data_IF_613710841223
#
_entry.id   IF_613710841223
#
_cell.length_a   1.000
_cell.length_b   1.000
_cell.length_c   1.000
_cell.angle_alpha   90.00
_cell.angle_beta   90.00
_cell.angle_gamma   90.00
#
_symmetry.space_group_name_H-M   'P 1'
#
loop_
_entity.id
_entity.type
_entity.pdbx_description
1 polymer ?
#
# COMPACT_ATOMS: atom_id res chain seq x y z
N UNK A 1 4.56 -10.79 -26.88
CA UNK A 1 3.51 -11.97 -28.15
C UNK A 1 2.77 -13.00 -27.67
N UNK A 2 2.91 -13.65 -26.47
CA UNK A 2 2.69 -14.61 -26.29
C UNK A 2 1.17 -14.79 -26.31
N UNK A 3 0.64 -14.11 -25.20
CA UNK A 3 -0.63 -13.37 -24.89
C UNK A 3 -1.35 -12.60 -25.53
N UNK A 4 -0.92 -12.20 -26.85
CA UNK A 4 -2.10 -11.82 -27.72
C UNK A 4 -2.55 -12.28 -28.86
N UNK A 5 -2.13 -13.85 -29.11
CA UNK A 5 -2.75 -14.71 -29.46
C UNK A 5 -4.28 -15.41 -28.99
N UNK A 6 -4.13 -15.11 -27.43
CA UNK A 6 -5.24 -15.63 -26.83
C UNK A 6 -6.34 -14.56 -27.85
N UNK A 7 -6.46 -13.63 -27.31
CA UNK A 7 -6.98 -12.61 -27.78
C UNK A 7 -7.55 -12.65 -29.13
N UNK A 8 -7.08 -13.29 -29.84
CA UNK A 8 -7.62 -13.15 -31.24
C UNK A 8 -9.02 -13.28 -31.46
N UNK A 9 -10.48 -13.21 -30.65
CA UNK A 9 -11.80 -13.49 -30.42
C UNK A 9 -12.08 -12.30 -29.89
N UNK A 10 -11.97 -11.21 -30.48
CA UNK A 10 -13.18 -10.04 -29.90
C UNK A 10 -14.48 -10.08 -29.54
N UNK A 11 -14.63 -10.94 -29.56
CA UNK A 11 -16.28 -11.32 -28.66
C UNK A 11 -16.07 -11.77 -27.56
N UNK A 12 -15.13 -11.69 -27.38
CA UNK A 12 -15.48 -12.28 -25.79
C UNK A 12 -15.79 -11.67 -24.43
N UNK A 13 -16.42 -11.53 -23.77
CA UNK A 13 -17.13 -10.75 -22.74
C UNK A 13 -15.82 -10.59 -21.70
N UNK A 14 -14.68 -11.44 -21.62
CA UNK A 14 -13.61 -11.05 -21.39
C UNK A 14 -12.75 -10.21 -21.72
N UNK A 15 -12.59 -9.85 -22.71
CA UNK A 15 -12.46 -8.97 -23.70
C UNK A 15 -12.79 -6.93 -23.86
N UNK A 16 -14.28 -7.01 -23.27
CA UNK A 16 -15.08 -5.79 -23.05
C UNK A 16 -13.88 -4.76 -22.62
N UNK A 17 -14.33 -3.55 -22.40
CA UNK A 17 -13.69 -2.14 -21.91
C UNK A 17 -14.35 -2.42 -20.41
N UNK A 18 -13.39 -1.56 -19.77
CA UNK A 18 -13.13 -1.44 -18.41
C UNK A 18 -14.14 -0.37 -17.82
N UNK A 19 -14.97 -0.63 -17.10
CA UNK A 19 -16.07 0.58 -16.15
C UNK A 19 -15.63 0.49 -15.26
N UNK A 20 -15.55 1.96 -14.61
CA UNK A 20 -15.43 2.55 -13.28
C UNK A 20 -15.52 1.45 -12.15
N UNK A 21 -17.09 0.77 -12.18
CA UNK A 21 -17.40 -0.36 -11.14
C UNK A 21 -16.65 -1.34 -11.25
N UNK A 22 -16.24 -2.00 -12.02
CA UNK A 22 -15.34 -2.55 -12.36
C UNK A 22 -13.80 -2.89 -11.77
N UNK A 23 -13.21 -1.21 -12.07
CA UNK A 23 -12.31 -1.10 -12.09
C UNK A 23 -12.35 -1.22 -10.29
N UNK A 24 -12.99 -0.35 -9.53
CA UNK A 24 -13.37 -0.44 -8.44
C UNK A 24 -13.94 -1.72 -7.52
N UNK A 25 -14.03 -2.66 -8.05
CA UNK A 25 -14.38 -4.09 -7.76
C UNK A 25 -12.51 -5.14 -7.86
N UNK A 26 -12.21 -4.27 -9.27
CA UNK A 26 -10.67 -4.93 -9.10
C UNK A 26 -9.89 -4.72 -8.06
N UNK A 27 -9.73 -3.02 -7.61
CA UNK A 27 -8.84 -2.57 -6.43
C UNK A 27 -9.66 -3.42 -4.74
N UNK A 28 -10.88 -3.62 -4.71
CA UNK A 28 -11.30 -4.13 -3.78
C UNK A 28 -10.99 -5.57 -3.50
N UNK A 29 -10.86 -6.44 -4.52
CA UNK A 29 -9.65 -7.56 -4.89
C UNK A 29 -8.33 -7.69 -4.17
N UNK A 30 -8.19 -6.45 -4.38
CA UNK A 30 -5.96 -6.29 -4.30
C UNK A 30 -6.14 -6.19 -2.72
N UNK A 31 -6.99 -5.12 -2.02
CA UNK A 31 -7.66 -4.77 -1.08
C UNK A 31 -7.99 -5.93 -0.29
N UNK A 32 -8.99 -7.10 -0.72
CA UNK A 32 -9.20 -8.21 0.37
C UNK A 32 -7.62 -9.20 0.04
N UNK A 33 -7.19 -8.99 -1.00
CA UNK A 33 -5.93 -9.83 -0.96
C UNK A 33 -4.96 -9.33 0.31
N UNK A 34 -4.58 -8.09 0.25
CA UNK A 34 -3.62 -7.44 1.42
C UNK A 34 -4.55 -8.10 3.16
N UNK A 35 -5.54 -7.93 2.84
CA UNK A 35 -6.09 -8.22 4.21
C UNK A 35 -6.13 -9.28 4.79
N UNK A 36 -6.40 -10.27 3.71
CA UNK A 36 -6.27 -11.86 4.13
C UNK A 36 -4.70 -12.58 4.03
N UNK A 37 -3.78 -11.26 3.33
CA UNK A 37 -1.98 -12.13 2.97
C UNK A 37 -2.43 -13.16 2.80
N UNK A 38 -3.06 -13.03 1.26
CA UNK A 38 -3.03 -14.05 0.17
C UNK A 38 -2.64 -13.26 -1.42
N UNK A 39 -1.87 -12.30 -1.17
CA UNK A 39 -1.38 -11.69 -1.87
C UNK A 39 -0.31 -12.58 -2.87
N UNK A 40 0.42 -13.12 -2.13
CA UNK A 40 1.23 -14.60 -3.06
C UNK A 40 0.88 -15.39 -3.72
N UNK A 41 -0.46 -15.75 -3.43
CA UNK A 41 -0.73 -16.62 -3.93
C UNK A 41 -1.00 -16.84 -5.21
N UNK A 42 -1.06 -17.69 -5.96
CA UNK A 42 -1.74 -18.13 -7.71
C UNK A 42 -2.97 -17.67 -7.78
N UNK A 43 -3.26 -17.21 -9.06
CA UNK A 43 -4.67 -16.35 -9.63
C UNK A 43 -5.45 -17.91 -9.04
N UNK A 44 -4.95 -19.04 -9.76
CA UNK A 44 -5.32 -19.79 -9.52
C UNK A 44 -6.06 -20.71 -8.11
N UNK A 45 -5.41 -20.50 -6.99
CA UNK A 45 -5.66 -20.36 -5.79
C UNK A 45 -6.41 -19.24 -4.94
N UNK A 46 -6.13 -18.16 -5.80
CA UNK A 46 -6.72 -17.41 -4.96
C UNK A 46 -8.58 -17.21 -5.37
N UNK A 47 -8.73 -17.83 -6.89
CA UNK A 47 -9.97 -18.08 -6.83
C UNK A 47 -10.88 -19.55 -7.10
N UNK A 48 -9.78 -20.20 -6.07
CA UNK A 48 -10.31 -22.19 -5.83
C UNK A 48 -11.10 -20.91 -4.47
N UNK A 49 -12.82 -21.63 -4.56
CA UNK A 49 -14.00 -21.73 -3.69
C UNK A 49 -13.47 -22.41 -2.47
N UNK A 50 -13.07 -23.59 -2.79
CA UNK A 50 -12.48 -24.59 -1.57
C UNK A 50 -11.42 -23.90 -1.16
N UNK A 51 -10.70 -22.87 -1.26
CA UNK A 51 -9.07 -22.08 -0.27
C UNK A 51 -9.49 -21.02 -0.08
N UNK A 52 -10.03 -20.12 -1.04
CA UNK A 52 -10.34 -18.66 -0.56
C UNK A 52 -12.07 -17.99 -0.81
N UNK A 53 -12.86 -19.22 -0.64
CA UNK A 53 -14.14 -18.63 -0.59
C UNK A 53 -14.42 -18.43 -2.02
N UNK A 54 -15.55 -17.74 -2.05
CA UNK A 54 -16.53 -17.42 -3.04
C UNK A 54 -16.28 -15.73 -3.42
N UNK A 55 -15.71 -15.18 -2.57
CA UNK A 55 -16.16 -13.65 -2.75
C UNK A 55 -14.89 -13.22 -4.40
N UNK A 56 -13.78 -13.88 -4.28
CA UNK A 56 -13.13 -13.74 -5.80
C UNK A 56 -14.23 -13.55 -7.08
N UNK A 57 -15.18 -15.11 -6.73
CA UNK A 57 -15.61 -15.48 -7.77
C UNK A 57 -16.72 -14.85 -7.98
N UNK A 58 -17.13 -14.40 -6.81
CA UNK A 58 -18.34 -13.71 -6.61
C UNK A 58 -18.33 -11.75 -7.63
N UNK A 59 -16.99 -11.19 -7.75
CA UNK A 59 -16.64 -9.97 -8.05
C UNK A 59 -16.45 -10.60 -9.24
N UNK A 60 -15.18 -11.23 -10.11
CA UNK A 60 -15.05 -11.73 -11.39
C UNK A 60 -14.51 -12.70 -11.50
N UNK A 61 -14.45 -13.09 -13.19
CA UNK A 61 -13.57 -14.08 -13.12
C UNK A 61 -12.40 -14.37 -13.23
N UNK A 62 -11.51 -15.12 -12.87
CA UNK A 62 -10.24 -15.48 -12.89
C UNK A 62 -9.39 -14.69 -14.14
N UNK A 63 -10.07 -15.37 -15.13
CA UNK A 63 -9.41 -14.84 -16.51
C UNK A 63 -9.56 -13.46 -17.04
N UNK A 64 -10.87 -12.53 -16.59
CA UNK A 64 -10.70 -11.15 -16.44
C UNK A 64 -9.99 -10.58 -15.34
N UNK A 65 -9.64 -10.83 -14.00
CA UNK A 65 -8.97 -10.64 -13.27
C UNK A 65 -7.32 -10.32 -14.00
N UNK A 66 -6.92 -11.28 -14.41
CA UNK A 66 -5.56 -11.80 -15.19
C UNK A 66 -5.44 -10.62 -15.85
N UNK A 67 -6.26 -10.70 -17.01
CA UNK A 67 -6.76 -9.79 -18.22
C UNK A 67 -6.59 -8.11 -17.64
N UNK A 68 -7.03 -7.77 -16.98
CA UNK A 68 -7.35 -6.42 -16.31
C UNK A 68 -5.61 -5.99 -15.93
N UNK A 69 -5.39 -7.18 -15.10
CA UNK A 69 -4.08 -6.47 -14.40
C UNK A 69 -2.90 -6.61 -15.47
N UNK A 70 -3.11 -7.38 -16.47
CA UNK A 70 -2.22 -7.51 -17.46
C UNK A 70 -2.63 -5.91 -18.36
N UNK A 71 -3.33 -5.14 -18.46
CA UNK A 71 -3.84 -4.16 -19.06
C UNK A 71 -4.01 -2.84 -18.83
N UNK A 72 -3.83 -2.86 -17.39
CA UNK A 72 -4.03 -1.66 -16.26
C UNK A 72 -3.00 -0.72 -16.69
N UNK A 73 -3.11 0.22 -17.59
CA UNK A 73 -1.99 1.56 -17.41
C UNK A 73 -2.54 2.94 -16.66
N UNK A 74 -1.21 3.61 -16.19
CA UNK A 74 -1.60 5.04 -15.67
C UNK A 74 -1.46 6.15 -16.47
N UNK A 75 -1.23 6.25 -17.86
CA UNK A 75 -1.07 7.25 -18.91
C UNK A 75 -1.41 7.02 -20.19
N UNK A 76 -1.55 8.42 -20.90
CA UNK A 76 -1.55 8.31 -22.34
C UNK A 76 -0.33 7.41 -22.77
N UNK A 77 -0.71 6.55 -24.00
CA UNK A 77 0.69 6.21 -24.69
C UNK A 77 1.49 6.72 -25.76
N UNK A 78 0.24 8.13 -26.33
CA UNK A 78 0.83 8.80 -27.30
C UNK A 78 1.61 9.72 -26.37
N UNK A 79 1.50 10.21 -25.75
CA UNK A 79 2.27 11.41 -24.75
C UNK A 79 3.49 11.00 -24.50
N UNK A 80 2.98 9.58 -24.09
CA UNK A 80 4.95 8.84 -23.31
C UNK A 80 6.06 9.26 -23.64
N UNK A 81 6.19 9.19 -24.86
CA UNK A 81 7.77 9.69 -24.90
C UNK A 81 8.31 10.87 -24.98
N UNK A 82 7.63 11.92 -24.85
CA UNK A 82 7.71 12.87 -24.44
C UNK A 82 8.07 13.47 -23.50
N UNK A 83 6.91 12.64 -22.38
CA UNK A 83 7.27 12.99 -21.46
C UNK A 83 8.32 12.11 -20.21
N UNK A 84 8.97 11.02 -21.01
CA UNK A 84 9.84 10.13 -20.74
C UNK A 84 11.09 11.03 -20.59
N UNK A 85 11.48 12.07 -21.23
CA UNK A 85 12.14 13.39 -21.44
C UNK A 85 12.54 13.97 -20.54
N UNK A 86 11.06 14.18 -19.80
CA UNK A 86 10.98 15.11 -18.28
C UNK A 86 10.95 14.22 -17.24
N UNK A 87 10.89 13.13 -17.32
CA UNK A 87 10.60 12.01 -16.29
C UNK A 87 10.63 10.43 -16.44
N UNK A 88 11.51 9.88 -15.82
CA UNK A 88 10.97 8.44 -15.76
C UNK A 88 10.67 8.26 -15.19
N UNK A 89 9.43 8.76 -14.18
CA UNK A 89 7.96 8.10 -13.62
C UNK A 89 6.85 8.52 -14.64
N UNK A 90 7.12 9.14 -15.78
CA UNK A 90 5.93 9.29 -16.68
C UNK A 90 5.37 8.31 -17.18
N UNK A 91 5.24 6.73 -16.86
CA UNK A 91 4.24 5.97 -17.24
C UNK A 91 3.24 6.01 -15.80
N UNK A 92 3.73 6.62 -14.41
CA UNK A 92 2.65 6.35 -13.73
C UNK A 92 2.57 7.32 -12.97
N UNK A 93 3.14 9.03 -12.96
CA UNK A 93 3.63 10.01 -12.82
C UNK A 93 2.27 10.89 -12.37
N UNK A 94 1.25 11.17 -13.27
CA UNK A 94 -0.14 11.64 -13.08
C UNK A 94 -0.92 11.21 -11.66
N UNK A 95 -1.22 9.89 -11.29
CA UNK A 95 -1.54 9.24 -10.41
C UNK A 95 -0.70 9.50 -9.46
N UNK A 96 0.80 9.25 -9.59
CA UNK A 96 1.26 9.60 -7.80
C UNK A 96 0.84 10.77 -7.56
N UNK A 97 1.02 12.29 -8.57
CA UNK A 97 1.13 13.44 -7.99
C UNK A 97 -0.34 13.53 -7.66
N UNK A 98 -1.68 12.97 -8.05
CA UNK A 98 -3.40 12.66 -7.47
C UNK A 98 -2.70 11.86 -5.84
N UNK A 99 -2.31 11.27 -6.01
CA UNK A 99 -2.52 10.46 -4.59
C UNK A 99 -1.57 11.45 -3.47
N UNK A 100 -0.09 12.22 -3.99
CA UNK A 100 0.35 13.12 -3.49
C UNK A 100 -0.60 14.50 -2.82
N UNK A 101 -1.11 14.46 -3.42
CA UNK A 101 -2.17 16.00 -3.91
C UNK A 101 -2.86 15.46 -2.64
N UNK A 102 -3.57 14.35 -2.75
CA UNK A 102 -4.49 14.23 -1.35
C UNK A 102 -4.20 13.63 -0.36
N UNK A 103 -2.99 13.07 -0.21
CA UNK A 103 -2.20 13.10 1.18
C UNK A 103 -1.52 14.26 1.67
N UNK A 104 -1.34 15.17 1.28
CA UNK A 104 -1.17 17.09 1.61
C UNK A 104 -2.41 17.46 2.18
N UNK A 105 -3.31 17.25 1.61
CA UNK A 105 -4.25 18.15 1.61
C UNK A 105 -5.45 17.48 2.57
N UNK A 106 -5.80 16.57 3.01
CA UNK A 106 -6.52 15.83 3.84
C UNK A 106 -5.96 15.79 5.27
N UNK A 107 -4.75 16.21 6.01
CA UNK A 107 -4.46 16.05 6.81
C UNK A 107 -3.05 16.97 7.14
N UNK A 108 -4.05 17.53 8.67
CA UNK A 108 -2.99 18.47 9.68
C UNK A 108 -1.84 17.60 9.85
N UNK A 109 -0.26 17.46 9.93
CA UNK A 109 0.17 16.48 10.87
C UNK A 109 0.74 16.82 12.42
N UNK A 110 0.83 15.75 12.92
CA UNK A 110 1.44 16.16 14.36
C UNK A 110 2.41 16.90 14.69
N UNK A 111 3.06 17.29 16.14
CA UNK A 111 4.14 17.76 16.49
C UNK A 111 5.64 17.33 15.74
N UNK A 112 5.82 15.76 15.73
CA UNK A 112 6.99 15.19 14.87
C UNK A 112 6.42 14.74 13.56
N UNK A 113 7.61 15.23 12.84
CA UNK A 113 7.52 13.97 11.48
C UNK A 113 8.97 13.52 11.57
N UNK A 114 8.66 12.68 10.47
CA UNK A 114 10.34 11.61 10.42
C UNK A 114 10.15 11.62 8.70
N UNK A 115 11.29 12.22 8.39
CA UNK A 115 12.05 11.79 7.16
C UNK A 115 12.79 10.50 6.71
N UNK A 116 12.95 9.72 6.11
CA UNK A 116 13.16 8.62 5.76
C UNK A 116 13.11 7.69 4.62
N UNK A 117 13.10 6.35 3.59
CA UNK A 117 13.15 5.75 2.98
C UNK A 117 12.96 4.40 3.08
N UNK A 118 11.44 4.07 2.14
CA UNK A 118 10.98 3.24 1.64
C UNK A 118 11.70 1.94 0.52
N UNK A 119 11.80 1.15 0.69
CA UNK A 119 12.42 0.32 -0.28
C UNK A 119 11.25 -0.40 -0.96
N UNK A 120 10.56 -0.32 -1.78
CA UNK A 120 9.46 -1.30 -2.59
C UNK A 120 10.16 -2.69 -3.43
N UNK A 121 9.97 -3.43 -3.35
CA UNK A 121 10.64 -4.42 -3.30
C UNK A 121 9.95 -4.58 -4.62
N UNK A 122 11.14 -4.99 -5.94
CA UNK A 122 11.06 -5.13 -7.32
C UNK A 122 12.36 -5.70 -7.90
N UNK A 123 12.34 -6.96 -8.85
CA UNK A 123 13.64 -7.03 -9.33
C UNK A 123 13.39 -7.50 -10.86
N UNK A 124 12.21 -6.95 -11.40
CA UNK A 124 11.85 -6.34 -12.80
C UNK A 124 12.72 -5.45 -13.58
N UNK A 125 12.75 -5.41 -14.51
CA UNK A 125 13.31 -4.26 -15.24
C UNK A 125 12.79 -3.14 -15.25
N UNK A 126 13.62 -2.22 -14.24
CA UNK A 126 13.05 -0.48 -13.99
C UNK A 126 14.33 0.58 -14.04
N UNK A 127 14.43 1.13 -14.81
CA UNK A 127 15.72 2.17 -14.97
C UNK A 127 16.28 2.97 -13.51
N UNK A 128 15.52 2.65 -12.99
CA UNK A 128 15.94 3.19 -11.28
C UNK A 128 15.62 2.27 -9.67
N UNK A 129 16.18 1.30 -10.55
CA UNK A 129 16.21 0.18 -9.31
C UNK A 129 17.15 0.21 -8.78
N UNK A 130 16.77 0.27 -7.42
CA UNK A 130 18.10 0.46 -6.55
C UNK A 130 18.76 -1.41 -5.31
N UNK A 131 19.86 -1.05 -5.52
CA UNK A 131 20.20 -2.06 -4.57
C UNK A 131 20.84 -1.35 -2.85
N UNK A 132 20.01 -2.32 -2.02
CA UNK A 132 20.06 -1.78 -0.69
C UNK A 132 20.39 -2.89 0.14
N UNK A 133 22.02 -3.11 0.16
CA UNK A 133 22.41 -4.58 0.95
C UNK A 133 21.16 -4.64 2.55
N UNK A 134 21.05 -3.60 3.28
CA UNK A 134 20.70 -3.28 4.76
C UNK A 134 19.36 -3.72 5.00
N UNK A 135 18.51 -3.82 3.90
CA UNK A 135 17.13 -3.76 4.01
C UNK A 135 16.39 -5.20 3.62
N UNK A 136 15.43 -5.86 4.41
CA UNK A 136 15.24 -7.35 4.30
C UNK A 136 14.63 -7.74 2.37
N UNK A 137 14.32 -6.65 1.89
CA UNK A 137 14.10 -6.82 0.11
C UNK A 137 15.30 -5.93 -0.53
N UNK A 138 16.23 -6.39 -1.07
CA UNK A 138 17.60 -5.75 -0.90
C UNK A 138 17.23 -4.82 -2.62
N UNK A 139 16.79 -5.26 -3.54
CA UNK A 139 16.18 -4.93 -5.02
C UNK A 139 14.88 -4.45 -4.83
N UNK A 140 14.99 -2.89 -5.29
CA UNK A 140 13.88 -2.18 -5.18
C UNK A 140 13.81 -0.62 -5.76
N UNK A 141 12.41 -0.20 -5.55
CA UNK A 141 12.16 1.23 -6.21
C UNK A 141 12.63 1.86 -4.74
N UNK A 142 14.07 3.15 -5.04
CA UNK A 142 13.44 3.77 -3.36
C UNK A 142 12.65 4.98 -3.77
N UNK A 143 12.19 5.22 -1.90
CA UNK A 143 11.01 6.16 -2.31
C UNK A 143 11.46 6.92 -1.08
N UNK A 144 11.34 8.27 -1.09
CA UNK A 144 11.85 9.41 0.23
C UNK A 144 10.72 9.89 0.92
N UNK A 145 10.31 9.61 2.11
CA UNK A 145 8.83 9.54 2.42
C UNK A 145 9.26 10.46 3.71
N UNK A 146 8.20 11.55 3.34
CA UNK A 146 7.67 12.10 5.14
C UNK A 146 6.60 11.57 5.89
N UNK A 147 6.42 11.20 6.98
CA UNK A 147 5.54 10.55 7.55
C UNK A 147 5.64 11.25 9.04
N UNK A 148 4.07 11.56 9.34
CA UNK A 148 3.87 12.09 10.39
C UNK A 148 4.18 10.88 11.85
N UNK A 149 4.49 11.31 12.76
CA UNK A 149 5.38 10.03 13.81
C UNK A 149 3.90 9.68 14.59
N UNK A 150 2.99 10.40 15.05
CA UNK A 150 1.96 10.18 15.97
C UNK A 150 1.09 9.02 14.84
N UNK A 151 0.73 8.92 13.57
CA UNK A 151 -0.14 8.42 13.48
C UNK A 151 0.26 7.10 12.03
N UNK A 152 1.31 7.72 11.94
CA UNK A 152 2.04 6.93 10.74
C UNK A 152 1.87 7.76 9.23
N UNK A 153 1.18 8.63 9.25
CA UNK A 153 -0.08 8.94 7.84
C UNK A 153 1.44 9.64 6.94
N UNK A 154 1.13 9.37 5.72
CA UNK A 154 2.36 9.57 4.63
C UNK A 154 1.46 11.00 4.21
N UNK A 155 2.41 11.91 4.62
CA UNK A 155 2.38 13.47 4.26
C UNK A 155 2.63 13.75 2.92
N UNK A 156 4.01 13.30 2.64
CA UNK A 156 4.52 13.58 1.33
C UNK A 156 5.60 12.62 1.12
N UNK A 157 5.44 12.20 -0.69
CA UNK A 157 6.88 11.55 -0.71
C UNK A 157 7.76 12.01 -2.27
N UNK A 158 8.84 11.51 -2.77
CA UNK A 158 9.50 11.92 -3.71
C UNK A 158 10.32 10.26 -3.95
N UNK A 159 9.92 9.55 -5.30
CA UNK A 159 10.43 8.64 -5.64
C UNK A 159 12.21 8.85 -6.34
N UNK A 160 12.93 8.34 -5.85
CA UNK A 160 14.08 8.21 -6.42
C UNK A 160 14.15 7.84 -7.93
N UNK A 161 15.23 8.67 -8.96
CA UNK A 161 14.76 7.82 -10.12
C UNK A 161 16.26 7.71 -10.87
N UNK A 162 17.13 7.58 -9.72
CA UNK A 162 18.91 7.60 -10.27
C UNK A 162 19.36 8.69 -10.52
N UNK A 163 20.32 8.89 -11.43
CA UNK A 163 21.07 9.76 -11.99
C UNK A 163 19.52 10.88 -12.65
N UNK A 164 19.87 12.30 -12.41
CA UNK A 164 19.07 12.80 -12.94
C UNK A 164 17.83 13.52 -11.92
N UNK A 165 17.36 12.64 -10.87
CA UNK A 165 16.15 13.27 -9.92
C UNK A 165 16.58 14.69 -9.46
N UNK A 166 18.17 14.57 -9.05
CA UNK A 166 18.71 16.12 -7.86
C UNK A 166 18.83 16.97 -9.10
N UNK A 167 18.88 18.41 -9.00
CA UNK A 167 19.48 19.12 -10.05
C UNK A 167 20.32 19.10 -10.07
N UNK A 168 21.51 19.61 -10.85
CA UNK A 168 23.07 19.68 -10.85
C UNK A 168 23.46 20.69 -9.71
N UNK A 169 24.63 20.52 -8.84
CA UNK A 169 25.03 21.19 -7.84
C UNK A 169 24.29 21.47 -6.56
N UNK A 170 23.11 20.56 -6.21
CA UNK A 170 22.30 20.66 -5.42
C UNK A 170 22.83 19.42 -4.67
N UNK A 171 22.83 19.49 -3.51
CA UNK A 171 22.91 18.47 -2.30
C UNK A 171 21.71 17.01 -1.92
N UNK A 172 22.00 16.25 -2.31
CA UNK A 172 20.51 15.19 -2.73
C UNK A 172 20.21 15.12 -1.62
N UNK A 173 20.11 14.76 -0.04
CA UNK A 173 19.65 15.36 0.70
C UNK A 173 18.59 16.61 0.68
N UNK A 174 19.52 18.21 0.64
CA UNK A 174 18.95 18.86 1.19
C UNK A 174 17.82 19.10 -0.20
N UNK A 175 17.98 18.64 -1.66
CA UNK A 175 16.94 18.30 -2.23
C UNK A 175 15.48 17.61 -1.83
N UNK A 176 15.55 16.27 -1.30
CA UNK A 176 14.91 15.44 -0.86
C UNK A 176 14.35 16.30 0.47
N UNK A 177 14.77 16.60 1.41
CA UNK A 177 14.39 17.44 2.77
C UNK A 177 13.44 18.98 2.34
N UNK A 178 14.01 19.49 1.73
CA UNK A 178 13.38 20.86 1.35
C UNK A 178 12.36 20.55 0.29
N UNK A 179 12.05 20.01 -0.34
CA UNK A 179 10.74 19.48 -1.19
C UNK A 179 9.83 18.87 -0.57
N UNK A 180 10.22 18.17 0.76
CA UNK A 180 9.58 17.33 1.13
C UNK A 180 8.62 17.97 2.64
N UNK A 181 9.45 19.02 3.11
CA UNK A 181 9.06 19.92 4.01
C UNK A 181 7.91 21.18 3.84
N UNK A 182 7.87 21.59 2.52
CA UNK A 182 7.26 22.45 1.54
C UNK A 182 5.82 22.77 2.67
N UNK A 183 5.11 21.72 2.96
CA UNK A 183 3.75 21.50 3.02
C UNK A 183 3.65 22.11 4.68
N UNK A 184 4.67 21.80 5.68
CA UNK A 184 4.82 22.27 7.01
C UNK A 184 5.62 23.23 7.28
N UNK A 185 6.10 24.07 5.95
CA UNK A 185 7.11 25.20 6.88
C UNK A 185 5.85 26.34 7.23
N UNK A 186 6.61 27.12 8.36
CA UNK A 186 6.52 28.22 9.36
C UNK A 186 5.89 27.43 10.22
N UNK A 187 5.57 26.08 10.82
CA UNK A 187 5.06 25.44 12.06
C UNK A 187 5.54 24.83 13.19
N UNK A 188 6.83 25.32 12.94
CA UNK A 188 7.59 24.91 14.73
C UNK A 188 7.48 23.59 14.76
N UNK A 189 7.02 22.43 13.99
CA UNK A 189 7.13 21.32 14.03
C UNK A 189 9.01 20.94 13.85
N UNK A 190 8.66 19.60 14.67
CA UNK A 190 10.38 18.82 14.59
C UNK A 190 10.45 17.41 13.48
N UNK A 191 11.13 17.80 12.71
CA UNK A 191 11.66 16.92 11.75
C UNK A 191 12.82 15.79 12.47
N UNK A 192 12.31 14.31 12.65
CA UNK A 192 13.30 13.28 12.66
C UNK A 192 13.95 13.12 11.49
N UNK A 193 15.56 12.71 11.58
CA UNK A 193 16.16 11.87 9.89
C UNK A 193 17.26 11.36 10.42
N UNK A 194 17.71 10.37 9.32
CA UNK A 194 18.78 9.87 9.78
C UNK A 194 19.89 10.47 9.08
N UNK A 195 20.93 9.72 9.34
CA UNK A 195 22.83 10.13 9.25
C UNK A 195 22.58 10.61 7.23
N UNK A 196 21.73 10.48 6.35
CA UNK A 196 21.98 10.17 5.04
C UNK A 196 21.59 11.71 4.82
N UNK A 197 20.33 12.15 5.34
CA UNK A 197 19.81 13.56 5.30
C UNK A 197 20.48 14.46 6.27
N UNK A 198 20.90 14.22 7.43
CA UNK A 198 21.33 15.18 8.16
C UNK A 198 22.98 15.43 7.73
N UNK A 199 23.09 17.43 7.84
CA UNK A 199 23.77 17.81 7.44
C UNK A 199 24.22 19.36 8.08
N UNK A 200 24.80 20.64 8.49
CA UNK A 200 24.78 21.38 9.47
C UNK A 200 23.85 22.45 8.62
N UNK A 201 24.52 22.71 7.44
CA UNK A 201 23.44 24.01 6.82
C UNK A 201 22.49 23.46 6.53
N UNK A 202 21.95 22.48 6.37
CA UNK A 202 20.51 22.46 6.14
C UNK A 202 19.82 22.37 7.51
N UNK A 203 20.23 21.47 8.68
CA UNK A 203 19.73 22.17 9.73
C UNK A 203 19.49 23.23 10.39
N UNK A 204 20.39 24.44 10.24
CA UNK A 204 20.48 26.15 10.14
C UNK A 204 19.57 26.68 9.07
N UNK A 205 19.24 26.15 7.82
CA UNK A 205 18.43 26.74 7.06
C UNK A 205 17.01 26.23 7.48
N UNK A 206 16.92 25.31 7.70
CA UNK A 206 15.72 24.53 8.67
C UNK A 206 14.98 25.09 9.30
N UNK A 207 15.90 25.46 10.47
CA UNK A 207 15.42 26.27 11.71
C UNK A 207 14.94 28.02 11.18
N UNK A 208 16.46 28.14 10.59
CA UNK A 208 16.21 30.35 10.11
C UNK A 208 14.85 30.03 9.28
N UNK A 209 14.70 29.61 8.13
CA UNK A 209 13.97 29.74 7.03
C UNK A 209 12.58 28.97 6.89
N UNK A 210 13.09 28.02 7.68
CA UNK A 210 11.56 27.15 7.63
C UNK A 210 10.64 27.29 8.63
N UNK A 211 11.31 27.50 9.63
CA UNK A 211 10.79 27.37 11.15
C UNK A 211 10.89 26.12 11.38
N UNK A 212 11.27 25.12 11.40
CA UNK A 212 11.35 23.50 11.34
C UNK A 212 12.79 23.51 12.85
N UNK A 213 12.26 22.69 13.54
CA UNK A 213 13.57 22.13 14.50
C UNK A 213 13.77 21.32 13.79
N UNK A 214 15.00 20.34 14.33
CA UNK A 214 15.80 18.79 13.22
C UNK A 214 16.08 18.31 14.45
N UNK A 215 15.72 16.88 14.84
CA UNK A 215 16.69 15.67 15.61
C UNK A 215 16.89 14.63 14.53
N UNK A 216 18.37 14.27 14.40
CA UNK A 216 18.92 13.49 13.72
C UNK A 216 20.35 12.75 13.71
N UNK A 217 20.67 11.89 13.25
CA UNK A 217 21.96 11.18 13.40
C UNK A 217 22.95 12.18 12.43
N UNK A 218 24.03 12.01 12.94
CA UNK A 218 25.69 13.17 12.23
C UNK A 218 26.23 11.78 11.97
N UNK A 219 26.89 11.93 10.93
CA UNK A 219 27.69 11.13 10.50
C UNK A 219 29.23 11.77 11.21
N UNK A 220 30.25 10.66 11.70
CA UNK A 220 31.23 10.90 12.57
C UNK A 220 32.43 11.65 11.83
N UNK A 221 32.40 11.64 10.20
CA UNK A 221 32.93 11.72 9.35
C UNK A 221 32.81 13.37 9.19
N UNK A 222 32.20 13.99 9.85
CA UNK A 222 31.83 15.41 9.49
C UNK A 222 32.95 16.71 10.32
N UNK A 223 33.57 17.37 9.60
CA UNK A 223 34.68 18.41 9.89
C UNK A 223 34.10 19.47 10.87
N UNK A 224 32.90 19.21 11.14
CA UNK A 224 32.15 20.52 12.03
C UNK A 224 32.17 19.35 13.51
N UNK A 225 32.70 18.34 13.41
CA UNK A 225 32.66 17.14 14.91
C UNK A 225 34.60 17.14 15.17
N UNK A 226 34.57 17.59 16.84
CA UNK A 226 36.19 17.49 17.18
C UNK A 226 36.18 15.52 17.14
N UNK A 227 37.54 15.21 16.83
CA UNK A 227 38.06 13.91 16.92
C UNK A 227 37.79 13.78 18.52
N UNK A 228 37.74 14.00 19.54
CA UNK A 228 37.07 14.16 20.96
C UNK A 228 35.86 13.02 20.85
N UNK A 229 35.19 14.05 20.35
CA UNK A 229 33.41 13.68 20.40
C UNK A 229 33.44 12.24 19.46
N UNK A 230 34.08 11.76 18.40
CA UNK A 230 33.90 10.89 17.55
C UNK A 230 34.49 9.71 17.94
N UNK A 231 35.82 9.48 18.58
CA UNK A 231 36.20 8.36 18.59
C UNK A 231 35.61 7.82 19.89
N UNK A 232 35.75 6.26 19.95
CA UNK A 232 35.16 5.98 20.70
C UNK A 232 36.39 5.82 21.87
N UNK A 233 37.44 5.55 21.90
CA UNK A 233 38.68 5.41 22.31
C UNK A 233 39.17 6.53 23.54
N UNK A 234 38.52 7.53 22.94
CA UNK A 234 38.99 9.20 23.64
C UNK A 234 38.87 8.51 25.21
N UNK A 235 39.87 9.01 25.69
CA UNK A 235 40.12 9.21 26.91
C UNK A 235 39.19 7.67 28.22
N UNK A 236 39.21 6.99 27.22
CA UNK A 236 39.35 5.28 27.79
C UNK A 236 37.68 5.33 28.05
N UNK A 237 36.87 5.87 27.85
CA UNK A 237 35.56 6.56 27.58
C UNK A 237 34.68 5.17 27.66
N UNK A 238 33.79 5.39 29.11
CA UNK A 238 32.86 4.33 29.51
C UNK A 238 31.50 3.90 29.01
N UNK A 239 31.01 3.20 29.03
CA UNK A 239 29.24 3.30 28.60
C UNK A 239 28.64 3.77 29.41
N UNK A 240 27.18 4.40 28.91
CA UNK A 240 26.11 4.78 29.63
C UNK A 240 26.87 6.93 29.70
N UNK A 241 27.95 6.52 28.92
CA UNK A 241 28.67 8.65 29.35
C UNK A 241 28.27 9.31 27.93
N UNK A 242 28.16 10.55 28.14
CA UNK A 242 27.71 11.36 26.88
C UNK A 242 29.08 12.27 27.02
N UNK A 243 29.27 13.37 25.78
CA UNK A 243 29.52 14.20 25.70
C UNK A 243 28.68 15.73 24.47
N UNK A 244 28.82 16.57 24.89
CA UNK A 244 27.65 17.91 24.83
C UNK A 244 28.86 18.68 23.95
N UNK A 245 27.84 18.95 22.93
CA UNK A 245 28.94 20.35 21.98
C UNK A 245 27.57 21.08 21.75
N UNK A 246 27.64 22.29 22.23
CA UNK A 246 26.66 23.26 22.39
C UNK A 246 27.12 24.57 20.98
N UNK A 247 26.24 24.83 20.66
CA UNK A 247 26.03 26.20 19.73
C UNK A 247 24.41 26.65 19.43
N UNK A 248 25.06 27.88 19.21
CA UNK A 248 23.83 28.84 19.15
C UNK A 248 22.18 28.33 18.73
N UNK A 249 22.45 27.40 17.68
CA UNK A 249 21.34 27.07 17.13
C UNK A 249 20.63 25.65 16.97
N UNK A 250 22.03 24.73 17.82
CA UNK A 250 21.58 23.40 18.08
C UNK A 250 22.94 22.93 19.17
N UNK A 251 22.50 21.97 19.50
CA UNK A 251 23.10 21.07 20.30
C UNK A 251 23.34 19.31 19.66
N UNK A 252 24.74 19.29 20.07
CA UNK A 252 25.37 17.75 19.22
C UNK A 252 25.49 16.95 20.67
N UNK A 253 24.92 15.43 20.64
CA UNK A 253 25.05 14.66 21.53
C UNK A 253 26.05 13.40 21.05
N UNK A 254 27.29 13.18 21.25
CA UNK A 254 28.20 11.74 21.40
C UNK A 254 27.85 10.95 23.15
N UNK A 255 26.70 10.05 22.26
CA UNK A 255 26.66 9.06 23.21
C UNK A 255 27.36 7.68 23.37
N UNK A 256 27.92 6.60 24.48
CA UNK A 256 28.40 5.90 24.56
C UNK A 256 27.75 4.72 24.84
N UNK A 257 26.21 3.98 24.16
CA UNK A 257 25.57 3.25 24.34
C UNK A 257 26.43 1.64 25.56
N UNK A 258 27.59 0.97 24.45
CA UNK A 258 28.38 0.46 25.10
C UNK A 258 29.99 0.33 24.64
N UNK A 259 30.62 -0.73 25.05
CA UNK A 259 32.30 -0.61 24.74
C UNK A 259 32.57 -0.52 22.69
N UNK A 260 31.65 -0.85 22.43
CA UNK A 260 32.06 -1.02 20.50
C UNK A 260 31.29 0.09 19.92
N UNK A 261 30.19 0.66 20.29
CA UNK A 261 29.18 1.90 19.99
C UNK A 261 29.28 2.82 20.29
N UNK A 262 29.26 3.95 19.50
CA UNK A 262 29.31 5.11 19.79
C UNK A 262 28.01 5.96 18.79
N UNK A 263 26.81 6.59 19.44
CA UNK A 263 26.35 7.19 18.34
C UNK A 263 26.09 8.78 18.89
N UNK A 264 26.07 9.18 17.57
CA UNK A 264 26.08 11.20 17.31
C UNK A 264 24.19 11.47 16.76
N UNK A 265 24.28 12.51 17.56
CA UNK A 265 22.86 12.92 17.21
C UNK A 265 22.88 14.40 17.42
N UNK A 266 22.34 15.15 16.36
CA UNK A 266 22.06 16.86 16.19
C UNK A 266 21.14 17.50 16.59
N UNK A 267 20.67 18.44 17.35
CA UNK A 267 19.21 18.66 17.24
C UNK A 267 19.25 20.45 17.70
N UNK A 268 18.44 20.86 16.76
CA UNK A 268 17.94 22.87 16.78
C UNK A 268 16.65 22.31 17.85
N UNK A 269 16.07 21.45 18.54
CA UNK A 269 15.02 21.36 19.57
C UNK A 269 15.55 21.49 20.96
N UNK A 270 16.95 21.24 21.16
CA UNK A 270 17.63 21.10 22.60
C UNK A 270 18.43 21.87 22.83
N UNK A 271 19.14 22.59 23.65
CA UNK A 271 19.66 23.77 23.81
C UNK A 271 20.86 23.47 25.31
N UNK A 272 20.06 22.23 26.16
CA UNK A 272 21.02 22.23 27.44
C UNK A 272 21.23 20.23 27.34
N UNK A 273 22.41 19.68 28.43
CA UNK A 273 22.90 18.42 28.51
C UNK A 273 21.76 17.69 29.59
N UNK A 274 20.82 17.94 29.68
CA UNK A 274 19.50 16.83 29.82
C UNK A 274 20.00 15.44 29.74
N UNK A 275 20.13 14.61 31.30
CA UNK A 275 20.65 13.13 31.08
C UNK A 275 19.31 12.65 31.32
N UNK A 276 18.40 11.85 31.47
CA UNK A 276 17.34 10.31 32.26
C UNK A 276 18.49 10.05 33.30
N UNK A 277 18.09 10.66 34.22
CA UNK A 277 18.70 9.50 35.74
C UNK A 277 18.78 8.01 35.55
N UNK A 278 17.41 7.24 35.50
CA UNK A 278 17.23 6.51 35.35
C UNK A 278 18.17 5.15 34.06
N UNK A 279 17.55 5.89 32.90
CA UNK A 279 18.30 5.13 31.98
C UNK A 279 19.48 5.69 31.22
N UNK A 280 20.02 6.65 31.83
CA UNK A 280 21.34 7.25 31.66
C UNK A 280 21.65 7.94 30.67
N UNK A 281 20.83 7.85 29.99
CA UNK A 281 20.32 8.46 28.18
C UNK A 281 20.24 10.09 28.38
N UNK A 282 21.13 10.33 27.78
CA UNK A 282 20.50 12.06 27.03
C UNK A 282 19.13 12.37 26.28
N UNK A 283 18.32 13.33 27.09
CA UNK A 283 16.60 13.44 26.47
C UNK A 283 17.00 13.46 24.94
N UNK A 284 18.28 14.00 24.22
CA UNK A 284 18.01 14.23 22.51
C UNK A 284 18.25 12.92 21.92
N UNK A 285 18.74 11.31 23.04
CA UNK A 285 19.00 10.47 22.54
C UNK A 285 17.43 9.62 22.52
N UNK A 286 16.86 9.99 24.10
CA UNK A 286 15.20 9.64 24.33
C UNK A 286 14.37 9.75 22.89
N UNK A 287 14.12 11.19 22.64
CA UNK A 287 13.38 12.31 21.69
C UNK A 287 13.73 11.40 20.45
N UNK A 288 14.74 11.32 20.28
CA UNK A 288 15.52 10.91 18.95
C UNK A 288 14.57 8.90 18.78
N UNK A 289 14.89 8.24 19.80
CA UNK A 289 14.47 7.03 19.87
C UNK A 289 12.78 7.07 19.36
N UNK A 290 12.35 7.60 20.38
CA UNK A 290 10.37 8.12 20.17
C UNK A 290 9.99 8.10 18.57
N UNK A 291 10.93 8.95 18.16
CA UNK A 291 10.58 9.45 16.77
C UNK A 291 10.80 9.03 15.46
N UNK A 292 12.19 8.32 15.32
CA UNK A 292 13.05 7.83 13.92
C UNK A 292 12.20 7.02 13.52
N UNK A 293 11.11 6.12 14.42
CA UNK A 293 10.32 4.99 13.84
C UNK A 293 9.13 5.64 12.47
N UNK A 294 8.98 6.55 12.49
CA UNK A 294 7.54 6.99 11.55
C UNK A 294 7.60 6.46 10.59
N UNK A 295 8.31 6.49 9.54
CA UNK A 295 8.38 5.85 8.28
C UNK A 295 8.45 3.87 8.32
N UNK A 296 9.89 4.06 9.40
CA UNK A 296 9.66 2.22 9.22
C UNK A 296 9.02 1.51 10.26
N UNK A 297 8.08 2.13 10.85
CA UNK A 297 6.46 1.38 11.33
C UNK A 297 5.38 1.58 9.82
N UNK A 298 5.23 2.46 9.54
CA UNK A 298 4.55 2.69 8.37
C UNK A 298 4.76 1.62 7.18
N UNK A 299 6.24 1.50 7.08
CA UNK A 299 6.65 0.27 6.11
C UNK A 299 6.08 -1.08 6.85
N UNK A 300 6.37 -1.43 8.19
CA UNK A 300 5.75 -2.40 8.45
C UNK A 300 4.31 -2.73 8.47
N UNK A 301 3.84 -1.79 9.00
CA UNK A 301 2.21 -1.97 8.56
C UNK A 301 1.62 -2.38 7.10
N UNK A 302 2.49 -2.03 5.95
CA UNK A 302 2.28 -1.96 4.67
C UNK A 302 2.64 -3.79 4.37
N UNK A 303 3.52 -3.91 5.00
CA UNK A 303 4.31 -5.44 4.61
C UNK A 303 2.62 -5.86 5.48
N UNK A 304 2.70 -5.73 6.47
CA UNK A 304 1.83 -6.66 7.24
C UNK A 304 0.36 -7.18 6.46
N UNK A 305 -0.13 -5.79 5.55
CA UNK A 305 -1.44 -6.14 4.74
C UNK A 305 -0.52 -5.04 3.43
N UNK A 306 -0.65 -5.76 2.50
CA UNK A 306 0.17 -5.78 1.43
C UNK A 306 -0.42 -6.27 -0.35
N UNK A 307 -1.02 -5.17 -0.41
CA UNK A 307 -1.49 -4.98 -2.21
C UNK A 307 -0.81 -5.79 -3.31
N UNK A 308 0.61 -5.81 -3.07
CA UNK A 308 1.31 -6.39 -4.09
C UNK A 308 1.51 -7.33 -4.19
N UNK A 309 1.38 -7.47 -5.85
CA UNK A 309 1.28 -9.14 -6.68
C UNK A 309 2.64 -9.00 -7.37
N UNK A 310 2.91 -10.17 -7.82
CA UNK A 310 3.99 -10.55 -8.69
C UNK A 310 3.89 -10.06 -9.87
N UNK A 311 4.70 -8.81 -10.82
CA UNK A 311 4.34 -8.39 -11.73
C UNK A 311 6.09 -8.30 -12.73
N UNK A 312 5.76 -7.93 -13.50
CA UNK A 312 6.97 -7.63 -14.50
C UNK A 312 7.18 -6.25 -15.16
N UNK A 313 6.01 -6.07 -14.38
CA UNK A 313 5.61 -4.15 -15.10
C UNK A 313 6.03 -3.45 -13.47
N UNK A 314 7.06 -2.33 -14.16
CA UNK A 314 7.45 -1.47 -12.75
C UNK A 314 6.41 -0.54 -12.41
N UNK A 315 5.92 -0.27 -13.06
CA UNK A 315 4.69 0.61 -12.78
C UNK A 315 3.38 0.15 -12.12
N UNK A 316 3.14 -0.86 -12.33
CA UNK A 316 2.25 -1.70 -11.64
C UNK A 316 2.41 -2.28 -10.20
N UNK A 317 3.85 -2.60 -10.44
CA UNK A 317 4.59 -2.55 -8.69
C UNK A 317 4.51 -1.54 -7.98
N UNK A 318 4.53 -0.14 -8.15
CA UNK A 318 4.68 1.24 -7.97
C UNK A 318 3.21 1.38 -7.62
N UNK A 319 2.64 1.22 -8.11
CA UNK A 319 1.01 1.69 -8.67
C UNK A 319 0.29 0.74 -6.86
N UNK A 320 0.67 -0.59 -6.78
CA UNK A 320 0.54 -1.73 -5.36
C UNK A 320 0.95 -1.06 -4.24
N UNK A 321 2.20 -0.03 -4.14
CA UNK A 321 2.41 0.45 -3.21
C UNK A 321 1.48 1.56 -2.58
N UNK A 322 1.03 2.12 -3.90
CA UNK A 322 0.44 3.60 -3.85
C UNK A 322 -1.13 3.09 -3.14
N UNK A 323 -1.59 1.87 -3.82
CA UNK A 323 -3.00 1.19 -3.06
C UNK A 323 -2.49 1.31 -1.20
N UNK A 324 -1.38 0.67 -1.17
CA UNK A 324 -1.29 0.59 -0.08
C UNK A 324 -0.77 1.67 1.21
N UNK A 325 0.11 3.13 0.35
CA UNK A 325 -0.20 4.06 0.79
C UNK A 325 -1.68 4.80 1.40
N UNK A 326 -2.57 4.75 0.29
CA UNK A 326 -3.98 5.21 0.49
C UNK A 326 -4.69 4.08 1.44
N UNK A 327 -4.47 2.99 1.33
CA UNK A 327 -5.38 2.11 2.71
C UNK A 327 -4.57 2.32 4.33
N UNK A 328 -3.62 2.56 4.34
CA UNK A 328 -3.02 3.12 6.10
C UNK A 328 -3.91 5.22 5.89
N UNK A 329 -3.97 5.69 5.04
CA UNK A 329 -3.48 7.10 5.43
C UNK A 329 -5.21 7.52 5.22
N UNK A 330 -6.23 6.49 4.70
CA UNK A 330 -7.48 6.80 5.23
C UNK A 330 -8.36 6.00 5.87
N UNK A 331 -7.30 4.68 6.74
CA UNK A 331 -7.43 4.31 7.78
C UNK A 331 -7.07 5.10 9.66
N UNK A 332 -6.19 6.30 9.01
CA UNK A 332 -5.86 7.07 10.00
C UNK A 332 -7.39 8.19 9.86
N UNK A 333 -7.57 8.63 8.86
CA UNK A 333 -8.42 9.60 8.67
C UNK A 333 -9.75 9.21 9.41
N UNK A 334 -10.14 7.89 8.70
CA UNK A 334 -11.35 7.16 9.99
C UNK A 334 -11.17 6.69 11.15
N UNK A 335 -10.00 6.54 11.82
CA UNK A 335 -10.01 7.05 13.14
C UNK A 335 -9.92 8.26 14.03
N UNK A 336 -9.51 8.91 12.82
CA UNK A 336 -9.40 10.41 14.07
C UNK A 336 -10.82 11.06 13.68
N UNK A 337 -11.90 10.77 12.97
CA UNK A 337 -13.46 11.20 12.30
C UNK A 337 -14.03 10.01 13.35
N UNK A 338 -13.59 9.07 13.38
CA UNK A 338 -14.34 8.05 14.51
C UNK A 338 -14.52 8.77 15.74
N UNK A 339 -13.32 9.33 16.49
CA UNK A 339 -13.16 9.67 17.88
C UNK A 339 -13.96 11.19 18.02
N UNK A 340 -13.57 11.80 16.89
CA UNK A 340 -14.22 12.97 16.40
C UNK A 340 -15.68 13.35 16.87
N UNK A 341 -16.60 11.95 16.58
CA UNK A 341 -17.94 11.67 16.51
C UNK A 341 -18.44 11.32 17.54
N UNK A 342 -18.00 9.92 17.70
CA UNK A 342 -17.95 8.86 18.99
C UNK A 342 -17.09 9.15 20.04
N UNK A 343 -17.74 9.81 21.40
CA UNK A 343 -17.64 10.53 22.57
C UNK A 343 -17.68 9.33 23.20
N UNK A 344 -18.68 8.34 23.52
CA UNK A 344 -18.13 7.12 24.33
C UNK A 344 -17.20 6.36 24.01
N UNK A 345 -16.91 5.15 24.94
CA UNK A 345 -15.88 4.09 25.12
C UNK A 345 -16.21 3.08 24.00
N UNK A 346 -16.97 3.20 22.52
CA UNK A 346 -16.93 2.53 21.59
C UNK A 346 -15.77 2.69 20.54
N UNK A 347 -14.95 1.84 20.53
CA UNK A 347 -13.73 1.59 19.58
C UNK A 347 -13.77 1.40 18.53
N UNK A 348 -12.86 1.82 17.22
CA UNK A 348 -13.09 2.06 15.65
C UNK A 348 -13.00 0.22 16.00
N UNK A 349 -13.08 0.18 14.53
CA UNK A 349 -12.58 -0.67 13.76
C UNK A 349 -11.38 -1.00 13.40
N UNK A 350 -11.41 -2.39 13.76
CA UNK A 350 -9.44 -2.58 13.65
C UNK A 350 -8.94 -2.40 12.32
N UNK A 351 -8.13 -2.60 11.95
CA UNK A 351 -7.62 -2.10 10.62
C UNK A 351 -8.03 -2.82 9.92
N UNK A 352 -8.00 -4.58 10.54
CA UNK A 352 -8.28 -6.03 9.09
C UNK A 352 -9.78 -5.77 8.97
N UNK A 353 -10.60 -5.28 9.97
CA UNK A 353 -12.14 -4.75 9.44
C UNK A 353 -12.43 -3.41 8.75
N UNK A 354 -11.68 -3.13 8.85
CA UNK A 354 -11.91 -1.54 7.88
C UNK A 354 -11.30 -1.76 6.55
N UNK A 355 -10.25 -2.67 6.08
CA UNK A 355 -10.21 -3.26 4.97
C UNK A 355 -10.93 -4.47 3.89
N UNK A 356 -11.47 -5.12 5.19
CA UNK A 356 -12.78 -5.80 4.34
C UNK A 356 -14.23 -4.92 4.20
N UNK A 357 -14.68 -4.36 4.93
CA UNK A 357 -15.51 -2.83 4.86
C UNK A 357 -15.11 -2.86 3.55
N UNK A 358 -14.09 -1.94 3.19
CA UNK A 358 -13.43 -1.04 2.07
C UNK A 358 -13.43 -1.91 0.79
N UNK A 359 -13.30 -3.16 0.87
CA UNK A 359 -13.61 -4.30 -0.14
C UNK A 359 -15.03 -4.65 -0.30
N UNK A 360 -15.89 -4.33 0.59
CA UNK A 360 -17.47 -4.95 0.41
C UNK A 360 -17.60 -4.02 -0.88
N UNK A 361 -17.75 -2.08 0.22
CA UNK A 361 -18.18 -1.07 -0.91
C UNK A 361 -17.36 -1.09 -1.86
N UNK A 362 -16.26 -0.87 -2.55
CA UNK A 362 -15.54 -1.32 -3.67
C UNK A 362 -16.29 -2.33 -4.40
N UNK A 363 -16.95 -3.41 -4.07
CA UNK A 363 -17.18 -4.76 -5.32
C UNK A 363 -18.85 -4.97 -5.11
N UNK A 364 -19.42 -4.09 -4.60
CA UNK A 364 -20.59 -4.58 -4.08
C UNK A 364 -21.72 -4.69 -5.16
N UNK A 365 -21.52 -2.81 -5.64
CA UNK A 365 -21.85 -2.26 -7.05
C UNK A 365 -21.38 -3.27 -8.08
N UNK A 366 -20.46 -3.96 -8.43
CA UNK A 366 -20.00 -4.31 -9.96
C UNK A 366 -20.93 -5.92 -9.46
N UNK A 367 -20.53 -6.33 -8.51
CA UNK A 367 -21.29 -7.55 -7.77
C UNK A 367 -22.90 -8.10 -8.52
N UNK A 368 -23.57 -6.87 -7.83
CA UNK A 368 -24.83 -6.67 -8.24
C UNK A 368 -25.05 -6.18 -9.86
N UNK A 369 -24.07 -5.53 -10.39
CA UNK A 369 -24.45 -5.01 -12.13
C UNK A 369 -24.38 -6.98 -12.69
N UNK A 370 -23.79 -7.90 -12.02
CA UNK A 370 -22.92 -9.10 -12.34
C UNK A 370 -24.59 -9.76 -12.86
N UNK A 371 -25.17 -9.84 -11.19
CA UNK A 371 -26.32 -10.39 -11.13
C UNK A 371 -27.68 -10.03 -12.56
N UNK A 372 -27.35 -8.71 -12.93
CA UNK A 372 -28.29 -8.43 -13.67
C UNK A 372 -27.62 -9.14 -15.60
N UNK A 373 -26.85 -9.82 -15.32
CA UNK A 373 -26.38 -10.67 -16.81
C UNK A 373 -27.38 -11.86 -16.82
N UNK A 374 -28.17 -12.04 -17.80
CA UNK A 374 -29.28 -13.03 -18.43
C UNK A 374 -28.83 -13.85 -18.32
N UNK A 375 -27.32 -14.47 -18.71
CA UNK A 375 -27.09 -15.94 -18.77
C UNK A 375 -25.37 -16.09 -17.52
N UNK A 376 -26.04 -15.40 -16.66
CA UNK A 376 -25.29 -15.68 -15.50
C UNK A 376 -25.31 -17.25 -14.94
N UNK A 377 -24.47 -18.58 -14.54
CA UNK A 377 -24.93 -19.45 -14.15
C UNK A 377 -25.45 -19.40 -12.74
N UNK A 378 -26.30 -20.77 -12.14
CA UNK A 378 -26.57 -20.94 -10.98
C UNK A 378 -25.97 -20.70 -9.91
N UNK A 379 -24.67 -21.37 -9.61
CA UNK A 379 -23.90 -21.53 -8.96
C UNK A 379 -23.14 -19.48 -8.58
N UNK A 380 -23.02 -19.46 -9.28
CA UNK A 380 -22.39 -17.62 -9.49
C UNK A 380 -23.16 -16.65 -9.23
N UNK A 381 -24.59 -16.98 -9.00
CA UNK A 381 -25.48 -16.13 -8.64
C UNK A 381 -25.69 -16.46 -7.24
N UNK A 382 -26.25 -17.46 -6.85
CA UNK A 382 -25.91 -17.66 -5.68
C UNK A 382 -24.64 -17.56 -4.60
N UNK A 383 -23.29 -17.95 -5.17
CA UNK A 383 -22.58 -17.10 -4.64
C UNK A 383 -22.16 -15.57 -4.33
N UNK A 384 -23.07 -14.77 -5.40
CA UNK A 384 -22.91 -13.13 -5.32
C UNK A 384 -23.58 -12.93 -4.26
N UNK A 385 -25.13 -13.94 -4.40
CA UNK A 385 -26.22 -13.22 -3.35
C UNK A 385 -25.76 -13.62 -1.75
N UNK A 386 -25.06 -14.47 -1.74
CA UNK A 386 -24.35 -15.13 -0.57
C UNK A 386 -23.30 -13.84 -0.04
N UNK A 387 -22.33 -13.70 -0.82
CA UNK A 387 -21.29 -12.46 -0.62
C UNK A 387 -21.98 -11.24 -0.44
N UNK A 388 -23.57 -11.15 -1.28
CA UNK A 388 -24.01 -9.57 -0.65
C UNK A 388 -24.13 -9.37 0.10
N UNK A 389 -24.76 -10.75 0.96
CA UNK A 389 -26.16 -11.04 2.27
C UNK A 389 -27.15 -10.76 1.61
N UNK A 390 -27.22 -10.71 0.43
CA UNK A 390 -28.87 -10.55 0.00
C UNK A 390 -29.40 -11.40 -0.64
N UNK A 391 -29.81 -12.05 0.73
CA UNK A 391 -30.62 -13.33 0.35
C UNK A 391 -32.41 -12.65 -0.23
N UNK A 392 -32.38 -13.05 -1.31
CA UNK A 392 -33.96 -13.50 -2.11
C UNK A 392 -35.44 -14.23 -1.26
N UNK A 393 -35.96 -13.97 -0.65
CA UNK A 393 -36.50 -14.53 -0.14
C UNK A 393 -37.48 -16.09 -1.15
N UNK A 394 -37.18 -17.07 -1.12
CA UNK A 394 -37.51 -17.81 -1.94
C UNK A 394 -38.92 -17.72 -2.98
N UNK A 395 -39.03 -17.50 -4.02
CA UNK A 395 -40.58 -17.09 -4.80
C UNK A 395 -40.43 -18.77 -4.78
N UNK A 396 -41.85 -19.20 -4.16
CA UNK A 396 -42.04 -20.97 -3.63
C UNK A 396 -43.55 -20.97 -4.99
N UNK A 397 -42.40 -20.78 -5.71
CA UNK A 397 -43.42 -21.36 -7.16
C UNK A 397 -42.93 -22.60 -7.39
N UNK A 398 -43.96 -23.69 -7.39
CA UNK A 398 -44.05 -25.27 -7.72
C UNK A 398 -44.98 -25.11 -8.55
N UNK A 399 -44.39 -25.05 -10.28
CA UNK A 399 -44.84 -25.55 -11.08
C UNK A 399 -44.58 -27.10 -11.68
N UNK A 400 -45.57 -27.92 -11.68
CA UNK A 400 -45.33 -29.39 -12.24
C UNK A 400 -44.65 -28.94 -13.92
N UNK A 401 -44.38 -27.93 -14.43
CA UNK A 401 -43.53 -27.84 -15.59
C UNK A 401 -42.93 -26.34 -15.18
N UNK A 402 -41.78 -26.07 -15.13
CA UNK A 402 -40.40 -25.43 -14.98
C UNK A 402 -40.32 -25.11 -16.30
N UNK A 403 -39.35 -23.88 -16.74
CA UNK A 403 -39.01 -23.44 -18.02
C UNK A 403 -37.74 -24.63 -18.62
N UNK A 404 -38.12 -24.18 -19.40
CA UNK A 404 -37.01 -25.42 -20.36
C UNK A 404 -35.39 -25.11 -19.96
N UNK A 405 -35.18 -26.35 -19.68
CA UNK A 405 -33.74 -26.27 -19.31
C UNK A 405 -32.75 -27.47 -19.67
N UNK A 406 -31.50 -27.51 -19.71
CA UNK A 406 -30.93 -28.54 -20.28
C UNK A 406 -31.05 -29.85 -19.27
N UNK A 407 -31.24 -31.16 -20.71
CA UNK A 407 -30.86 -32.20 -19.19
C UNK A 407 -29.66 -32.77 -18.47
N UNK A 408 -29.61 -32.60 -17.36
CA UNK A 408 -28.47 -33.17 -16.29
C UNK A 408 -27.64 -34.12 -16.58
N UNK A 409 -28.89 -35.32 -17.75
CA UNK A 409 -27.72 -36.62 -17.54
C UNK A 409 -27.17 -36.17 -19.19
N UNK A 410 -27.68 -35.66 -19.50
CA UNK A 410 -26.77 -35.30 -21.26
C UNK A 410 -25.55 -34.66 -21.18
N UNK A 411 -24.67 -35.37 -22.14
CA UNK A 411 -23.49 -34.41 -22.64
C UNK A 411 -23.62 -32.98 -22.63
N UNK A 412 -23.32 -32.42 -21.91
CA UNK A 412 -23.47 -30.54 -22.43
C UNK A 412 -23.27 -30.48 -23.73
N UNK A 413 -22.55 -30.64 -24.64
CA UNK A 413 -22.43 -30.86 -26.24
C UNK A 413 -23.94 -30.70 -26.85
N UNK A 414 -24.58 -32.25 -26.23
CA UNK A 414 -25.87 -32.20 -27.35
C UNK A 414 -27.09 -31.37 -26.94
N UNK A 415 -27.00 -30.38 -25.89
CA UNK A 415 -27.40 -29.51 -25.31
C UNK A 415 -29.76 -29.34 -25.50
N UNK A 416 -29.61 -30.51 -24.66
CA UNK A 416 -30.95 -31.11 -24.71
C UNK A 416 -32.01 -30.66 -23.87
N UNK A 417 -32.78 -30.00 -24.75
CA UNK A 417 -34.11 -29.23 -23.53
C UNK A 417 -35.08 -30.12 -23.27
N UNK A 418 -35.43 -29.78 -21.73
CA UNK A 418 -36.73 -30.79 -21.72
C UNK A 418 -37.18 -30.03 -20.83
N UNK A 419 -38.54 -29.86 -20.88
CA UNK A 419 -39.50 -29.25 -19.70
C UNK A 419 -40.14 -30.52 -18.21
N UNK A 420 -39.31 -31.59 -18.17
CA UNK A 420 -39.54 -32.47 -17.76
C UNK A 420 -38.83 -32.92 -16.25
N UNK A 421 -39.08 -33.08 -15.29
CA UNK A 421 -38.28 -33.29 -14.10
C UNK A 421 -38.63 -34.64 -13.41
N UNK A 422 -37.50 -34.68 -12.92
CA UNK A 422 -37.94 -36.00 -12.10
C UNK A 422 -38.17 -35.61 -10.15
N UNK A 423 -39.55 -36.57 -10.25
CA UNK A 423 -40.76 -36.31 -9.48
C UNK A 423 -39.85 -36.73 -7.76
N UNK A 424 -38.77 -37.27 -7.99
CA UNK A 424 -38.40 -37.20 -6.27
C UNK A 424 -37.22 -36.28 -6.01
N UNK A 425 -36.16 -36.18 -6.89
CA UNK A 425 -34.83 -34.99 -6.71
C UNK A 425 -35.37 -33.68 -8.02
N UNK A 426 -36.48 -33.32 -8.38
CA UNK A 426 -36.50 -32.03 -9.30
C UNK A 426 -34.98 -32.24 -10.36
N UNK A 427 -34.55 -33.11 -10.50
CA UNK A 427 -33.54 -32.39 -11.85
C UNK A 427 -34.59 -32.37 -13.37
N UNK A 428 -33.69 -31.82 -13.98
CA UNK A 428 -34.32 -32.16 -15.95
C UNK A 428 -33.67 -33.14 -16.25
N UNK A 429 -34.72 -33.97 -16.80
CA UNK A 429 -34.47 -35.01 -17.17
C UNK A 429 -35.27 -35.02 -18.84
N UNK A 430 -34.55 -35.42 -19.73
CA UNK A 430 -35.21 -35.34 -21.39
C UNK A 430 -35.50 -37.12 -21.43
N UNK A 431 -36.35 -37.22 -22.47
CA UNK A 431 -37.14 -38.57 -22.32
C UNK A 431 -36.35 -39.60 -22.97
N UNK A 432 -34.88 -39.48 -23.26
CA UNK A 432 -34.12 -40.36 -23.58
C UNK A 432 -33.07 -41.09 -21.94
N UNK A 433 -33.14 -40.26 -21.23
CA UNK A 433 -32.72 -40.26 -19.30
C UNK A 433 -34.19 -40.33 -18.56
N UNK A 434 -35.16 -41.36 -19.13
CA UNK A 434 -36.65 -41.74 -18.40
C UNK A 434 -37.15 -39.87 -18.45
N UNK A 435 -38.74 -40.55 -18.52
CA UNK A 435 -39.93 -39.67 -18.23
C UNK A 435 -40.71 -39.00 -17.08
N UNK A 436 -40.43 -40.02 -16.10
CA UNK A 436 -40.89 -39.52 -14.73
C UNK A 436 -39.73 -39.72 -13.50
N UNK A 437 -39.09 -40.82 -13.15
CA UNK A 437 -38.08 -40.55 -12.02
C UNK A 437 -36.71 -41.12 -12.51
N UNK A 438 -35.86 -40.15 -12.15
CA UNK A 438 -34.13 -40.09 -12.82
C UNK A 438 -33.49 -41.11 -12.75
N UNK A 439 -32.24 -41.36 -13.24
CA UNK A 439 -31.91 -43.15 -13.17
C UNK A 439 -31.08 -42.67 -11.62
N UNK A 440 -30.66 -41.96 -11.06
CA UNK A 440 -30.26 -41.93 -9.94
C UNK A 440 -30.92 -42.17 -8.64
N UNK A 441 -32.73 -42.05 -8.82
CA UNK A 441 -33.81 -42.07 -8.20
C UNK A 441 -33.87 -43.26 -8.37
#
# INVERSE_FOLDING_TARGET
QRQRENYKNKTSANLSDLTLSELNALFGLLILAAALKNNHLTTNLLFDSSFCGNRYRATMSEKRFCFLINCLRFDDRTTRLQRKNETKLAPISVVWDILMFNCKNNYKPSSYVTIDEQLVGFRGRCPFRMYIPSKPTRYGIKIVMMCDNATKYVIDSIPYLGKGTVPNGQVAADFYVKNLVKSIKGSNRNLTMDNWFCNVPLIQSLLHDDKLTVIGTIKKNKRELPTQFTDIKFQNRTSDTSFFLFHEDFTVVSYKPNQSKLVTLISSAHQDSSIDPITKKPEIVLNYNATKGGVDSFDQMTNNMNCSRKTKRWPLCFFYNMLNIANVNAYVIYIHNFYNKNKNDEKPMSRLQFMLSLHKELTNEWQRHRLSFPKISRELRTNIEDVLEEKQVPINDKPQHGPRKYCDYCSYKKRRLTTTYCIECQRPICGEHQKKKCLDC
#
